data_IF_463862723163
#
_entry.id   IF_463862723163
#
_cell.length_a   1.000
_cell.length_b   1.000
_cell.length_c   1.000
_cell.angle_alpha   90.00
_cell.angle_beta   90.00
_cell.angle_gamma   90.00
#
_symmetry.space_group_name_H-M   'P 1'
#
loop_
_entity.id
_entity.type
_entity.pdbx_description
1 polymer ?
#
# COMPACT_ATOMS: atom_id res chain seq x y z
N UNK A 1 25.61 -9.25 4.39
CA UNK A 1 24.29 -8.38 4.71
C UNK A 1 25.01 -7.23 3.15
N UNK A 2 24.14 -7.90 1.71
CA UNK A 2 24.24 -6.69 0.69
C UNK A 2 23.29 -5.60 0.52
N UNK A 3 23.81 -4.70 -0.28
CA UNK A 3 22.97 -3.42 -0.92
C UNK A 3 21.58 -4.12 -1.01
N UNK A 4 21.57 -4.99 -1.45
CA UNK A 4 20.05 -5.55 -1.93
C UNK A 4 19.18 -6.17 -1.23
N UNK A 5 20.16 -7.20 0.02
CA UNK A 5 19.51 -7.66 0.70
C UNK A 5 18.42 -6.62 1.71
N UNK A 6 19.90 -5.31 2.37
CA UNK A 6 19.32 -4.22 2.95
C UNK A 6 18.32 -3.71 2.45
N UNK A 7 18.12 -3.52 1.16
CA UNK A 7 16.96 -2.55 0.03
C UNK A 7 15.72 -3.46 0.35
N UNK A 8 15.89 -4.67 0.11
CA UNK A 8 15.08 -5.95 0.45
C UNK A 8 14.19 -5.70 1.71
N UNK A 9 14.58 -5.58 3.01
CA UNK A 9 14.30 -5.84 4.59
C UNK A 9 13.28 -4.15 4.32
N UNK A 10 13.79 -3.31 4.02
CA UNK A 10 13.13 -1.43 3.72
C UNK A 10 12.21 -2.15 2.64
N UNK A 11 11.99 -2.65 1.55
CA UNK A 11 10.78 -2.41 1.39
C UNK A 11 9.96 -3.07 1.80
N UNK A 12 10.44 -4.87 2.08
CA UNK A 12 9.32 -5.57 2.97
C UNK A 12 8.39 -5.00 3.94
N UNK A 13 9.27 -4.24 5.24
CA UNK A 13 8.77 -3.67 6.02
C UNK A 13 7.56 -2.62 5.90
N UNK A 14 8.25 -1.76 4.32
CA UNK A 14 7.12 -0.43 4.25
C UNK A 14 5.58 -1.56 3.37
N UNK A 15 6.29 -2.27 3.49
CA UNK A 15 4.60 -3.12 2.63
C UNK A 15 3.77 -3.34 3.58
N UNK A 16 4.57 -3.96 4.54
CA UNK A 16 3.63 -4.58 5.97
C UNK A 16 2.75 -3.31 6.67
N UNK A 17 3.71 -1.89 6.69
CA UNK A 17 3.02 -1.10 7.66
C UNK A 17 1.95 -0.51 6.64
N UNK A 18 1.52 -0.82 5.44
CA UNK A 18 0.83 0.06 4.37
C UNK A 18 -0.21 -1.04 4.31
N UNK A 19 -0.14 -2.51 4.22
CA UNK A 19 -1.01 -3.79 4.36
C UNK A 19 -1.93 -3.50 5.74
N UNK A 20 -1.24 -2.99 7.09
CA UNK A 20 -1.94 -2.88 8.23
C UNK A 20 -2.64 -1.51 8.19
N UNK A 21 -2.71 -0.31 7.26
CA UNK A 21 -3.17 0.42 7.17
C UNK A 21 -4.26 0.26 6.67
N UNK A 22 -4.45 -0.51 5.35
CA UNK A 22 -5.43 -1.29 4.44
C UNK A 22 -6.65 -1.48 5.60
N UNK A 23 -5.94 -2.91 6.42
CA UNK A 23 -6.71 -3.20 7.12
C UNK A 23 -7.82 -2.33 8.59
N UNK A 24 -6.94 -1.28 8.51
CA UNK A 24 -7.34 -0.11 9.93
C UNK A 24 -8.56 0.64 9.24
N UNK A 25 -8.23 1.15 7.65
CA UNK A 25 -9.12 1.78 6.85
C UNK A 25 -10.18 0.65 6.72
N UNK A 26 -10.29 -0.67 6.45
CA UNK A 26 -11.43 -1.58 5.89
C UNK A 26 -11.97 -1.36 7.50
N UNK A 27 -11.74 -1.62 8.33
CA UNK A 27 -12.05 -1.63 10.05
C UNK A 27 -12.82 -0.73 10.13
N UNK A 28 -12.16 0.45 9.70
CA UNK A 28 -13.11 1.92 9.75
C UNK A 28 -14.32 1.97 9.05
N UNK A 29 -14.36 2.02 7.37
CA UNK A 29 -15.47 1.50 6.74
C UNK A 29 -16.51 0.20 6.94
N UNK A 30 -15.93 -0.75 7.84
CA UNK A 30 -17.10 -1.22 8.21
C UNK A 30 -17.88 -1.40 9.26
N UNK A 31 -17.66 -0.15 10.23
CA UNK A 31 -18.14 0.41 11.38
C UNK A 31 -18.64 2.09 11.10
N UNK A 32 -18.70 2.26 9.82
CA UNK A 32 -19.44 3.61 9.02
C UNK A 32 -20.43 3.33 9.03
N UNK A 33 -21.56 4.63 8.78
CA UNK A 33 -22.90 4.02 8.08
C UNK A 33 -22.85 3.95 6.91
N UNK A 34 -24.18 3.25 6.61
CA UNK A 34 -24.21 3.04 5.34
C UNK A 34 -23.98 3.49 4.16
N UNK A 35 -24.16 4.92 4.16
CA UNK A 35 -24.19 5.53 2.58
C UNK A 35 -22.56 5.94 2.55
N UNK A 36 -21.95 6.12 3.75
CA UNK A 36 -20.82 6.14 4.00
C UNK A 36 -19.88 4.94 3.30
N UNK A 37 -20.28 4.09 4.23
CA UNK A 37 -19.92 2.96 3.57
C UNK A 37 -19.59 2.24 2.44
N UNK A 38 -20.42 2.56 1.55
CA UNK A 38 -20.50 1.97 0.29
C UNK A 38 -19.47 2.57 -0.70
N UNK A 39 -19.33 3.99 -0.75
CA UNK A 39 -18.76 4.48 -1.32
C UNK A 39 -17.18 4.10 -1.08
N UNK A 40 -16.76 4.13 0.10
CA UNK A 40 -15.25 3.33 0.52
C UNK A 40 -15.18 1.92 0.53
N UNK A 41 -16.13 1.43 0.31
CA UNK A 41 -15.86 -0.32 0.12
C UNK A 41 -14.91 -0.17 -1.38
N UNK A 42 -15.42 0.51 -2.47
CA UNK A 42 -14.72 0.57 -4.07
C UNK A 42 -13.11 1.27 -3.55
N UNK A 43 -13.05 2.02 -2.79
CA UNK A 43 -11.50 2.92 -2.21
C UNK A 43 -10.38 1.48 -1.95
N UNK A 44 -11.13 0.62 -1.30
CA UNK A 44 -10.39 -0.47 -0.50
C UNK A 44 -10.27 -1.47 -1.21
N UNK A 45 -11.15 -1.67 -2.16
CA UNK A 45 -10.82 -3.16 -2.99
C UNK A 45 -9.90 -2.21 -3.89
N UNK A 46 -10.10 -0.86 -4.30
CA UNK A 46 -9.10 -0.47 -5.27
C UNK A 46 -7.55 -0.70 -4.42
N UNK A 47 -6.94 -0.01 -3.01
CA UNK A 47 -6.23 -0.66 -2.69
C UNK A 47 -5.40 -2.09 -2.27
N UNK A 48 -6.63 -2.86 -1.97
CA UNK A 48 -6.07 -4.14 -2.27
C UNK A 48 -5.60 -4.70 -3.40
N UNK A 49 -6.11 -4.37 -4.67
CA UNK A 49 -5.41 -4.63 -5.75
C UNK A 49 -3.99 -3.75 -6.18
N UNK A 50 -3.82 -2.99 -5.73
CA UNK A 50 -2.39 -1.98 -5.42
C UNK A 50 -1.44 -2.72 -4.39
N UNK A 51 -2.23 -3.30 -3.29
CA UNK A 51 -1.04 -3.97 -2.80
C UNK A 51 -0.70 -5.30 -3.23
N UNK A 52 -1.35 -6.11 -3.70
CA UNK A 52 -1.30 -7.17 -4.56
C UNK A 52 -0.56 -6.80 -5.90
N UNK A 53 -0.69 -5.92 -6.81
CA UNK A 53 0.50 -5.31 -7.56
C UNK A 53 2.51 -4.92 -6.98
N UNK A 54 1.93 -4.41 -5.38
CA UNK A 54 2.83 -4.04 -4.90
C UNK A 54 3.78 -5.86 -4.34
N UNK A 55 2.98 -6.78 -3.67
CA UNK A 55 3.61 -7.76 -3.57
C UNK A 55 4.62 -8.48 -4.56
N UNK A 56 3.67 -8.44 -5.74
CA UNK A 56 3.86 -9.05 -6.86
C UNK A 56 5.61 -8.72 -7.32
N UNK A 57 5.83 -6.95 -7.59
CA UNK A 57 6.68 -6.15 -7.92
C UNK A 57 7.71 -7.00 -6.74
N UNK A 58 7.35 -7.37 -5.19
CA UNK A 58 8.45 -7.43 -4.42
C UNK A 58 9.28 -8.83 -5.11
N UNK A 59 8.34 -9.53 -5.28
CA UNK A 59 8.37 -11.10 -5.38
C UNK A 59 9.16 -11.29 -6.33
N UNK A 60 9.11 -10.09 -7.57
CA UNK A 60 10.07 -10.14 -8.97
C UNK A 60 11.41 -9.54 -8.22
N UNK A 61 11.36 -8.67 -7.54
CA UNK A 61 13.04 -8.35 -6.88
C UNK A 61 13.31 -8.90 -6.32
N UNK A 62 12.59 -9.63 -5.52
CA UNK A 62 13.48 -10.90 -4.95
C UNK A 62 14.42 -11.93 -5.67
N UNK A 63 14.02 -12.14 -6.73
CA UNK A 63 14.62 -13.11 -8.00
C UNK A 63 15.70 -12.43 -8.42
N UNK A 64 15.74 -11.12 -8.23
CA UNK A 64 16.87 -10.41 -8.95
C UNK A 64 17.90 -10.85 -8.15
N UNK A 65 18.96 -10.84 -9.33
CA UNK A 65 20.36 -11.23 -8.75
C UNK A 65 21.12 -9.69 -8.26
N UNK A 66 22.25 -10.01 -7.15
CA UNK A 66 22.92 -9.18 -7.02
C UNK A 66 23.31 -7.46 -8.11
N UNK A 67 23.59 -8.00 -9.44
CA UNK A 67 24.16 -6.87 -10.27
C UNK A 67 22.84 -6.32 -11.12
N UNK A 68 21.57 -6.98 -10.76
CA UNK A 68 20.77 -6.85 -11.36
C UNK A 68 19.41 -5.43 -10.68
N UNK A 69 19.72 -5.89 -9.39
CA UNK A 69 18.47 -5.32 -8.62
C UNK A 69 18.36 -3.62 -8.73
N UNK A 70 19.25 -3.16 -9.31
CA UNK A 70 19.36 -1.61 -9.03
C UNK A 70 18.62 -0.89 -10.04
N UNK A 71 18.45 -1.40 -11.24
CA UNK A 71 17.58 -1.52 -12.75
C UNK A 71 16.00 -1.46 -11.90
N UNK A 72 15.72 -2.52 -11.09
CA UNK A 72 14.50 -2.58 -10.54
C UNK A 72 13.83 -1.97 -9.90
N UNK A 73 14.67 -1.09 -9.04
CA UNK A 73 14.19 -0.09 -8.20
C UNK A 73 13.11 0.74 -8.31
N UNK A 74 13.17 1.47 -9.24
CA UNK A 74 11.97 2.62 -9.68
C UNK A 74 11.23 2.10 -10.16
N UNK A 75 10.77 0.62 -10.80
CA UNK A 75 9.73 -0.21 -11.02
C UNK A 75 8.82 -0.42 -9.46
N UNK A 76 9.45 -0.87 -8.71
CA UNK A 76 9.29 -1.33 -7.11
C UNK A 76 8.72 0.17 -6.32
N UNK A 77 9.42 0.80 -6.60
CA UNK A 77 9.30 2.61 -5.79
C UNK A 77 7.86 2.75 -6.49
N UNK A 78 7.47 2.95 -7.81
CA UNK A 78 6.84 3.49 -8.14
C UNK A 78 5.33 2.93 -7.89
N UNK A 79 5.55 1.27 -8.03
CA UNK A 79 3.89 0.63 -7.61
C UNK A 79 3.59 1.16 -5.91
N UNK A 80 4.45 1.49 -5.29
CA UNK A 80 4.59 1.27 -3.72
C UNK A 80 3.82 2.92 -3.47
N UNK A 81 5.11 4.00 -3.62
CA UNK A 81 4.63 5.39 -3.99
C UNK A 81 2.86 5.23 -4.15
N UNK A 82 2.33 4.88 -5.23
CA UNK A 82 1.41 5.37 -5.66
C UNK A 82 0.21 4.16 -4.75
N UNK A 83 0.08 3.02 -4.75
CA UNK A 83 -0.20 2.62 -2.65
C UNK A 83 -0.48 3.85 -2.03
N UNK A 84 0.81 4.22 -1.17
CA UNK A 84 1.11 5.06 -0.05
C UNK A 84 0.19 6.11 -0.27
N UNK A 85 -0.38 6.79 -1.84
CA UNK A 85 -0.77 7.75 -1.98
C UNK A 85 -2.15 8.32 -1.82
N UNK A 86 -2.49 6.61 -2.32
CA UNK A 86 -4.23 6.43 -2.05
C UNK A 86 -4.05 6.07 -0.83
N UNK A 87 -3.64 5.61 -0.30
CA UNK A 87 -4.03 4.99 1.71
C UNK A 87 -4.15 6.41 2.02
N UNK A 88 -3.08 7.66 1.77
CA UNK A 88 -2.79 8.79 2.12
C UNK A 88 -4.31 9.91 2.18
N UNK A 89 -4.57 9.52 1.21
CA UNK A 89 -5.48 10.33 -0.03
C UNK A 89 -7.34 9.74 1.08
N UNK A 90 -6.98 8.32 1.06
CA UNK A 90 -8.50 7.97 1.75
C UNK A 90 -8.23 8.24 3.16
N UNK A 91 -6.77 8.03 4.11
CA UNK A 91 -7.65 8.37 5.42
C UNK A 91 -7.46 9.86 5.16
N UNK A 92 -7.25 10.78 4.11
CA UNK A 92 -7.76 12.04 4.77
C UNK A 92 -9.13 12.13 4.48
N UNK A 93 -9.63 11.85 3.44
CA UNK A 93 -10.99 11.47 3.31
C UNK A 93 -12.45 11.59 4.54
N UNK A 94 -11.62 10.44 5.40
CA UNK A 94 -12.30 9.57 6.50
C UNK A 94 -11.99 10.92 7.52
N UNK A 95 -11.16 11.63 7.78
CA UNK A 95 -10.87 12.53 8.90
C UNK A 95 -11.34 13.71 8.32
N UNK A 96 -11.93 14.50 7.06
CA UNK A 96 -12.52 15.33 6.46
C UNK A 96 -14.20 14.92 6.69
N UNK A 97 -14.36 14.05 6.54
CA UNK A 97 -15.99 13.74 7.08
C UNK A 97 -16.48 13.45 8.31
N UNK A 98 -15.32 12.65 9.49
CA UNK A 98 -15.65 12.69 11.12
C UNK A 98 -15.47 14.30 11.35
N UNK A 99 -14.98 14.78 10.48
CA UNK A 99 -14.68 16.76 10.73
C UNK A 99 -15.94 17.08 10.71
N UNK A 100 -16.89 16.53 9.89
CA UNK A 100 -18.20 17.56 9.27
C UNK A 100 -19.30 17.11 9.83
N UNK A 101 -19.01 16.00 11.07
CA UNK A 101 -20.54 16.05 11.74
C UNK A 101 -20.00 16.56 13.51
#
# INVERSE_FOLDING_TARGET
MTKKELYQKKIEGRLEELKDEIVILKTRVDNAKNDVQLEYINQIEKLKKLEKEAEEKLSEFKQKGDDSWESFKESVEHNWDKLSDEITNLKKKFKDEESSK
#
